data_IF_852591799305
#
_entry.id   IF_852591799305
#
_cell.length_a   1.000
_cell.length_b   1.000
_cell.length_c   1.000
_cell.angle_alpha   90.00
_cell.angle_beta   90.00
_cell.angle_gamma   90.00
#
_symmetry.space_group_name_H-M   'P 1'
#
loop_
_entity.id
_entity.type
_entity.pdbx_description
1 polymer ?
#
# COMPACT_ATOMS: atom_id res chain seq x y z
N UNK A 1 13.50 5.56 -15.55
CA UNK A 1 12.65 6.96 -15.41
C UNK A 1 12.56 7.03 -16.70
N UNK A 2 11.52 7.52 -16.97
CA UNK A 2 10.58 8.00 -18.19
C UNK A 2 9.94 9.67 -17.74
N UNK A 3 9.59 9.97 -18.74
CA UNK A 3 9.26 11.31 -18.98
C UNK A 3 8.38 11.86 -17.29
N UNK A 4 8.35 13.26 -17.63
CA UNK A 4 7.54 14.01 -16.44
C UNK A 4 7.50 13.62 -14.74
N UNK A 5 9.18 12.88 -14.43
CA UNK A 5 9.35 12.45 -13.12
C UNK A 5 9.91 13.63 -12.60
N UNK A 6 9.87 14.14 -11.67
CA UNK A 6 10.41 14.59 -10.64
C UNK A 6 10.34 14.35 -9.38
N UNK A 7 12.11 13.76 -8.51
CA UNK A 7 12.76 13.03 -7.76
C UNK A 7 13.58 14.21 -6.84
N UNK A 8 13.67 14.65 -5.59
CA UNK A 8 14.21 15.33 -4.70
C UNK A 8 15.50 14.70 -4.39
N UNK A 9 16.44 15.38 -3.94
CA UNK A 9 17.43 15.36 -2.84
C UNK A 9 17.49 13.90 -2.40
N UNK A 10 18.61 12.99 -2.26
CA UNK A 10 18.96 12.65 -1.39
C UNK A 10 17.88 11.05 -1.48
N UNK A 11 17.23 10.71 -2.64
CA UNK A 11 16.48 9.67 -2.93
C UNK A 11 17.38 8.66 -3.62
N UNK A 12 17.01 7.27 -3.58
CA UNK A 12 17.68 6.09 -3.79
C UNK A 12 16.69 5.46 -4.62
N UNK A 13 17.11 5.44 -5.88
CA UNK A 13 16.00 4.58 -6.77
C UNK A 13 16.95 3.65 -7.29
N UNK A 14 16.40 2.12 -6.78
CA UNK A 14 17.40 1.02 -7.37
C UNK A 14 17.18 0.50 -8.39
N UNK A 15 18.07 -0.84 -8.98
CA UNK A 15 17.80 -1.58 -10.27
C UNK A 15 16.57 -2.18 -10.23
N UNK A 16 16.41 -2.12 -11.68
CA UNK A 16 14.92 -2.63 -12.51
C UNK A 16 14.05 -1.92 -12.19
N UNK A 17 13.90 0.12 -11.01
CA UNK A 17 12.53 0.25 -10.97
C UNK A 17 12.02 0.42 -12.48
N UNK A 18 10.43 1.30 -12.51
CA UNK A 18 10.46 1.93 -13.39
C UNK A 18 9.61 2.32 -13.14
N UNK A 19 9.18 3.97 -13.39
CA UNK A 19 8.40 5.01 -12.91
C UNK A 19 8.84 6.56 -13.70
N UNK A 20 7.37 6.88 -13.78
CA UNK A 20 6.91 7.63 -15.14
C UNK A 20 5.47 8.55 -14.66
N UNK A 21 5.76 9.65 -14.95
CA UNK A 21 4.58 10.60 -14.79
C UNK A 21 4.34 11.05 -13.35
N UNK A 22 5.57 11.03 -12.34
CA UNK A 22 5.16 10.88 -10.72
C UNK A 22 6.05 11.93 -10.23
N UNK A 23 5.74 12.70 -9.02
CA UNK A 23 6.81 12.93 -8.25
C UNK A 23 7.14 12.13 -6.63
N UNK A 24 8.14 12.49 -6.27
CA UNK A 24 8.96 11.53 -5.38
C UNK A 24 9.97 12.36 -4.42
N UNK A 25 9.58 12.71 -2.93
CA UNK A 25 10.16 13.31 -1.68
C UNK A 25 11.31 13.14 -2.24
N UNK A 26 11.87 13.68 -0.81
CA UNK A 26 13.96 13.54 -0.40
C UNK A 26 13.86 12.10 0.55
N UNK A 27 15.00 11.86 0.47
CA UNK A 27 15.29 10.70 1.34
C UNK A 27 14.24 9.38 1.38
N UNK A 28 14.20 8.98 0.05
CA UNK A 28 13.21 7.94 -0.18
C UNK A 28 13.76 6.68 -0.48
N UNK A 29 13.23 5.57 -0.83
CA UNK A 29 14.12 4.10 -1.38
C UNK A 29 12.80 3.69 -1.81
N UNK A 30 13.14 3.65 -3.31
CA UNK A 30 12.50 3.32 -4.05
C UNK A 30 13.33 1.58 -5.08
N UNK A 31 12.55 0.81 -4.60
CA UNK A 31 12.96 -0.55 -5.73
C UNK A 31 13.67 -1.79 -4.78
N UNK A 32 14.17 -2.30 -5.21
CA UNK A 32 14.70 -2.66 -6.71
C UNK A 32 12.90 -3.74 -7.17
N UNK A 33 13.12 -3.18 -8.71
CA UNK A 33 11.89 -3.58 -9.27
C UNK A 33 10.20 -3.16 -9.13
N UNK A 34 10.57 -1.79 -8.66
CA UNK A 34 9.16 -1.04 -8.36
C UNK A 34 8.62 -0.55 -9.77
N UNK A 35 7.16 -0.10 -9.30
CA UNK A 35 6.86 0.45 -10.62
C UNK A 35 5.93 1.63 -10.07
N UNK A 36 6.35 2.79 -10.38
CA UNK A 36 5.41 3.60 -10.11
C UNK A 36 5.30 4.22 -11.15
N UNK A 37 3.95 4.25 -11.22
CA UNK A 37 2.87 5.04 -12.22
C UNK A 37 2.30 6.30 -12.16
N UNK A 38 1.55 6.68 -13.35
CA UNK A 38 1.31 8.33 -13.36
C UNK A 38 0.63 8.30 -12.41
N UNK A 39 0.36 9.77 -12.11
CA UNK A 39 -0.42 10.93 -11.02
C UNK A 39 -0.07 9.69 -9.64
N UNK A 40 1.34 9.29 -9.12
CA UNK A 40 1.42 8.82 -7.80
C UNK A 40 2.82 10.10 -7.21
N UNK A 41 2.18 10.92 -6.27
CA UNK A 41 2.38 11.70 -5.40
C UNK A 41 3.37 11.20 -3.99
N UNK A 42 4.53 11.27 -3.92
CA UNK A 42 5.75 10.05 -3.12
C UNK A 42 5.81 11.42 -2.11
N UNK A 43 5.82 11.94 -0.82
CA UNK A 43 6.55 12.48 0.05
C UNK A 43 7.39 12.26 0.40
N UNK A 44 8.24 12.87 1.04
CA UNK A 44 9.77 12.62 2.08
C UNK A 44 9.51 11.51 3.00
N UNK A 45 10.86 10.43 2.88
CA UNK A 45 11.29 9.82 3.64
C UNK A 45 10.16 8.28 3.49
N UNK A 46 9.82 7.62 2.20
CA UNK A 46 8.98 7.08 1.81
C UNK A 46 9.67 5.69 1.37
N UNK A 47 9.30 4.28 2.12
CA UNK A 47 9.92 3.23 1.64
C UNK A 47 8.74 1.84 0.79
N UNK A 48 9.65 1.99 -0.84
CA UNK A 48 8.72 1.53 -1.72
C UNK A 48 9.88 0.21 -1.97
N UNK A 49 9.56 -0.58 -1.70
CA UNK A 49 10.24 -2.02 -2.01
C UNK A 49 9.98 -2.92 -3.39
N UNK A 50 10.12 -3.90 -3.48
CA UNK A 50 10.62 -4.71 -4.80
C UNK A 50 9.05 -5.28 -4.95
N UNK A 51 8.73 -5.05 -6.41
CA UNK A 51 7.87 -5.65 -6.72
C UNK A 51 6.31 -5.28 -6.18
N UNK A 52 6.58 -3.97 -6.16
CA UNK A 52 5.20 -3.34 -5.28
C UNK A 52 4.74 -2.12 -6.19
N UNK A 53 3.78 -2.26 -7.26
CA UNK A 53 3.13 -0.87 -7.53
C UNK A 53 2.60 0.40 -7.06
N UNK A 54 2.61 1.68 -7.66
CA UNK A 54 1.57 2.25 -7.33
C UNK A 54 1.53 3.28 -8.50
N UNK A 55 -0.40 3.53 -7.99
CA UNK A 55 -0.52 4.33 -9.47
C UNK A 55 -1.69 5.26 -8.80
N UNK A 56 -1.75 6.73 -9.30
CA UNK A 56 -2.77 7.25 -8.70
C UNK A 56 -2.68 7.69 -7.28
N UNK A 57 -1.92 7.90 -6.56
CA UNK A 57 -2.02 7.02 -5.20
C UNK A 57 -1.24 8.68 -4.62
N UNK A 58 -1.47 9.10 -3.81
CA UNK A 58 -0.61 9.82 -2.35
C UNK A 58 -0.25 9.38 -1.25
N UNK A 59 1.11 9.14 -1.59
CA UNK A 59 1.99 8.17 -0.18
C UNK A 59 2.45 9.34 0.81
N UNK A 60 1.58 10.03 2.30
CA UNK A 60 2.52 10.73 2.78
C UNK A 60 4.12 10.30 3.54
N UNK A 61 4.36 11.02 4.33
CA UNK A 61 6.27 10.97 4.77
C UNK A 61 5.71 10.25 5.75
N UNK A 62 7.12 8.91 5.45
CA UNK A 62 7.32 7.57 6.42
C UNK A 62 6.97 6.67 5.88
N UNK A 63 5.74 6.82 5.26
CA UNK A 63 5.14 5.33 4.84
C UNK A 63 5.56 4.54 4.19
N UNK A 64 5.72 2.69 4.66
CA UNK A 64 6.34 1.84 4.11
C UNK A 64 5.30 0.97 3.43
N UNK A 65 5.66 0.52 1.63
CA UNK A 65 5.32 -0.78 1.30
C UNK A 65 6.45 -1.52 0.93
N UNK A 66 6.74 -2.09 1.42
CA UNK A 66 8.08 -2.74 1.49
C UNK A 66 8.06 -3.64 0.37
N UNK A 67 7.08 -4.92 -0.11
CA UNK A 67 7.01 -5.80 -0.92
C UNK A 67 5.63 -6.34 -1.46
N UNK A 68 5.56 -6.63 -3.10
CA UNK A 68 4.62 -7.49 -3.04
C UNK A 68 3.10 -6.76 -3.32
N UNK A 69 2.97 -5.87 -3.21
CA UNK A 69 2.23 -5.21 -2.94
C UNK A 69 1.41 -4.45 -4.30
N UNK A 70 -0.04 -3.73 -4.42
CA UNK A 70 -0.32 -3.02 -5.33
C UNK A 70 -1.10 -1.78 -4.51
N UNK A 71 -1.13 -0.20 -4.57
CA UNK A 71 -1.72 0.67 -4.26
C UNK A 71 -1.85 1.31 -5.20
N UNK A 72 -3.32 1.43 -5.54
CA UNK A 72 -4.12 1.88 -6.60
C UNK A 72 -5.33 2.81 -6.20
N UNK A 73 -5.16 4.25 -6.65
CA UNK A 73 -6.22 5.27 -6.33
C UNK A 73 -6.50 5.53 -4.80
N UNK A 74 -5.27 5.42 -4.10
CA UNK A 74 -5.27 5.30 -2.48
C UNK A 74 -4.54 6.55 -1.88
N UNK A 75 -5.11 7.30 -0.98
CA UNK A 75 -4.10 8.16 0.25
C UNK A 75 -3.60 7.27 1.34
N UNK A 76 -2.52 7.17 1.14
CA UNK A 76 -1.88 6.15 3.09
C UNK A 76 -1.23 7.78 3.85
N UNK A 77 -1.94 7.87 4.71
CA UNK A 77 -1.69 8.71 6.25
C UNK A 77 -0.24 8.64 6.20
N UNK A 78 0.16 9.76 7.26
CA UNK A 78 2.10 9.59 7.87
C UNK A 78 2.35 8.32 8.23
N UNK A 79 3.77 8.34 8.40
CA UNK A 79 4.11 6.82 8.83
C UNK A 79 3.68 5.45 8.80
N UNK A 80 2.38 5.11 7.87
CA UNK A 80 1.59 4.32 8.08
C UNK A 80 2.52 3.07 7.55
N UNK A 81 2.07 1.71 7.98
CA UNK A 81 3.00 0.49 7.36
C UNK A 81 2.17 -0.50 6.12
N UNK A 82 2.39 -0.86 5.51
CA UNK A 82 1.93 -1.68 4.50
C UNK A 82 2.56 -3.18 4.26
N UNK A 83 1.64 -3.72 5.24
CA UNK A 83 2.31 -5.45 5.11
C UNK A 83 2.59 -5.82 3.91
N UNK A 84 3.10 -6.88 3.26
CA UNK A 84 3.68 -7.36 2.25
C UNK A 84 2.22 -8.16 1.78
N UNK A 85 2.34 -8.20 -0.13
CA UNK A 85 0.75 -8.89 -0.44
C UNK A 85 -0.43 -8.01 -0.29
N UNK A 86 -0.26 -6.51 0.27
CA UNK A 86 -1.56 -5.63 0.21
C UNK A 86 -2.16 -5.63 -1.20
N UNK A 87 -3.13 -5.66 -1.36
CA UNK A 87 -3.85 -5.19 -2.36
C UNK A 87 -5.01 -4.25 -2.45
N UNK A 88 -4.91 -2.83 -2.73
CA UNK A 88 -6.07 -2.01 -3.08
C UNK A 88 -6.87 -2.56 -4.23
N UNK A 89 -8.53 -3.24 -3.93
CA UNK A 89 -9.20 -3.80 -5.23
C UNK A 89 -9.74 -2.20 -5.32
N UNK A 90 -9.55 -1.38 -6.26
CA UNK A 90 -9.97 -0.21 -6.96
C UNK A 90 -10.78 0.11 -8.07
N UNK A 91 -11.08 -1.12 -8.61
CA UNK A 91 -11.59 -1.45 -9.95
C UNK A 91 -12.96 -2.47 -9.54
N UNK A 92 -13.94 -1.78 -9.93
CA UNK A 92 -15.13 -2.50 -9.57
C UNK A 92 -15.74 -3.33 -11.25
N UNK A 93 -14.86 -2.94 -12.06
CA UNK A 93 -15.47 -3.29 -13.60
C UNK A 93 -16.12 -2.27 -14.45
N UNK A 94 -16.24 -1.39 -13.72
CA UNK A 94 -16.72 -0.08 -14.94
C UNK A 94 -16.15 1.57 -14.27
N UNK A 95 -15.61 1.47 -12.90
CA UNK A 95 -15.54 2.52 -12.27
C UNK A 95 -14.15 1.94 -11.68
N UNK A 96 -13.19 3.18 -11.13
CA UNK A 96 -11.66 3.60 -10.77
C UNK A 96 -12.86 4.20 -8.85
N UNK A 97 -12.65 3.03 -7.58
CA UNK A 97 -13.00 3.75 -6.51
C UNK A 97 -11.89 3.94 -5.54
N UNK A 98 -12.10 4.43 -4.83
CA UNK A 98 -10.59 5.41 -3.73
C UNK A 98 -10.52 4.47 -2.39
N UNK A 99 -9.22 4.34 -1.58
CA UNK A 99 -9.36 3.91 -0.52
C UNK A 99 -8.95 5.69 0.32
N UNK A 100 -9.00 5.66 1.65
CA UNK A 100 -8.36 6.02 2.34
C UNK A 100 -7.92 5.02 3.49
N UNK A 101 -6.78 5.36 4.03
CA UNK A 101 -6.02 5.14 5.26
C UNK A 101 -5.02 6.05 6.00
N UNK A 102 -5.33 6.00 7.18
CA UNK A 102 -4.94 7.19 8.18
C UNK A 102 -3.52 7.15 8.53
N UNK A 103 -3.26 7.99 9.47
CA UNK A 103 -1.88 8.02 10.01
C UNK A 103 -1.57 7.07 11.05
N UNK A 104 -0.17 6.48 10.95
CA UNK A 104 0.21 5.44 11.91
C UNK A 104 -0.54 4.28 11.95
N UNK A 105 -1.32 4.00 10.86
CA UNK A 105 -1.72 2.82 10.69
C UNK A 105 -0.84 1.58 10.50
N UNK A 106 -1.26 0.60 10.96
CA UNK A 106 -0.66 -0.89 10.26
C UNK A 106 -1.69 -1.78 9.31
N UNK A 107 -1.04 -2.53 8.45
CA UNK A 107 -2.07 -3.21 7.49
C UNK A 107 -0.75 -4.81 7.43
N UNK A 108 -1.53 -5.37 7.76
CA UNK A 108 -1.13 -6.97 7.69
C UNK A 108 -1.16 -7.40 6.52
N UNK A 109 0.07 -8.51 6.89
CA UNK A 109 0.23 -9.08 5.38
C UNK A 109 -0.97 -9.70 4.98
N UNK A 110 -0.63 -9.71 3.28
CA UNK A 110 -1.67 -10.41 2.28
C UNK A 110 -3.35 -9.82 2.84
N UNK A 111 -3.83 -8.24 2.58
CA UNK A 111 -4.60 -8.13 3.62
C UNK A 111 -5.74 -7.43 1.90
N UNK A 112 -6.50 -7.85 1.93
CA UNK A 112 -6.92 -7.35 0.29
C UNK A 112 -8.34 -6.07 0.73
N UNK A 113 -7.84 -4.81 0.32
CA UNK A 113 -8.90 -3.31 0.61
C UNK A 113 -9.75 -3.60 -0.49
N UNK A 114 -11.21 -3.64 -0.11
CA UNK A 114 -12.22 -3.07 -1.42
C UNK A 114 -12.44 -1.86 -1.59
N UNK A 115 -11.95 -1.16 -2.51
CA UNK A 115 -12.61 0.12 -2.60
C UNK A 115 -14.23 0.70 -2.68
N UNK A 116 -14.66 1.25 -2.27
CA UNK A 116 -14.46 2.18 -1.26
C UNK A 116 -14.16 2.12 0.00
N UNK A 117 -13.37 2.07 0.55
CA UNK A 117 -13.24 1.92 2.07
C UNK A 117 -12.32 3.13 2.98
N UNK A 118 -12.31 3.39 3.78
CA UNK A 118 -12.10 4.70 5.07
C UNK A 118 -11.33 3.73 5.77
N UNK A 119 -9.98 3.49 6.13
CA UNK A 119 -9.25 3.05 7.65
C UNK A 119 -8.90 4.31 8.35
N UNK A 120 -9.38 4.26 9.45
CA UNK A 120 -8.84 5.48 10.43
C UNK A 120 -7.73 5.49 10.78
N UNK A 121 -6.80 6.75 11.11
CA UNK A 121 -5.02 6.17 11.81
C UNK A 121 -5.12 5.91 12.98
N UNK A 122 -3.93 5.11 13.06
CA UNK A 122 -3.83 3.99 14.46
C UNK A 122 -4.90 2.98 13.95
N UNK A 123 -5.20 2.37 13.23
CA UNK A 123 -5.88 1.13 12.94
C UNK A 123 -4.94 -0.06 12.74
N UNK A 124 -4.95 -1.07 13.29
CA UNK A 124 -4.19 -2.42 13.01
C UNK A 124 -4.64 -3.05 12.02
N UNK A 125 -5.07 -3.61 10.88
CA UNK A 125 -5.15 -4.71 10.37
C UNK A 125 -4.43 -5.44 10.70
N UNK A 126 -5.49 -7.15 10.97
CA UNK A 126 -5.06 -8.55 11.03
C UNK A 126 -4.37 -8.88 9.67
N UNK A 127 -3.22 -9.76 9.45
CA UNK A 127 -3.29 -10.52 8.36
C UNK A 127 -3.94 -11.12 7.71
N UNK A 128 -3.95 -10.98 6.38
CA UNK A 128 -4.72 -11.82 5.54
C UNK A 128 -6.36 -11.66 5.93
N UNK A 129 -6.57 -10.56 6.14
CA UNK A 129 -7.99 -9.75 6.14
C UNK A 129 -8.33 -9.10 4.68
N UNK A 130 -9.86 -9.78 4.21
CA UNK A 130 -10.73 -8.96 3.52
C UNK A 130 -11.38 -7.49 4.19
N UNK A 131 -11.04 -6.50 3.86
CA UNK A 131 -11.37 -5.39 4.43
C UNK A 131 -12.90 -4.46 3.16
N UNK A 132 -13.80 -4.77 3.87
CA UNK A 132 -15.34 -4.37 3.12
C UNK A 132 -15.80 -2.85 3.24
N UNK A 133 -15.66 -2.59 4.72
CA UNK A 133 -15.97 -1.71 5.41
C UNK A 133 -15.14 -0.84 5.96
N UNK A 134 -16.00 0.68 6.11
CA UNK A 134 -14.52 1.71 7.25
C UNK A 134 -14.84 0.76 8.22
N UNK A 135 -13.20 1.22 8.81
CA UNK A 135 -12.72 0.84 10.16
C UNK A 135 -12.14 2.39 10.96
N UNK A 136 -12.70 2.54 12.17
CA UNK A 136 -12.53 3.85 12.66
C UNK A 136 -10.97 4.05 13.55
N UNK A 137 -10.87 4.97 13.63
CA UNK A 137 -9.86 5.18 14.38
C UNK A 137 -8.76 4.30 15.58
N UNK A 138 -7.89 3.98 15.77
CA UNK A 138 -7.52 3.04 17.05
C UNK A 138 -8.10 1.67 17.30
N UNK A 139 -8.84 1.20 15.95
CA UNK A 139 -9.55 -0.01 16.00
C UNK A 139 -8.55 -0.82 15.48
N UNK A 140 -8.28 -2.35 15.97
CA UNK A 140 -7.89 -3.56 15.33
C UNK A 140 -9.39 -4.29 15.00
N UNK A 141 -8.97 -4.51 14.06
CA UNK A 141 -9.73 -5.24 12.84
C UNK A 141 -9.49 -6.77 12.17
N UNK A 142 -9.82 -7.67 12.13
CA UNK A 142 -9.73 -8.80 11.84
C UNK A 142 -10.95 -9.33 10.82
N UNK A 143 -11.12 -9.90 9.28
CA UNK A 143 -11.76 -9.95 8.55
C UNK A 143 -11.36 -11.28 8.07
N UNK A 144 -10.79 -12.39 8.61
CA UNK A 144 -10.94 -14.02 7.89
C UNK A 144 -11.53 -14.64 8.74
N UNK A 145 -11.53 -16.42 8.02
CA UNK A 145 -12.17 -17.05 9.02
C UNK A 145 -11.27 -17.59 9.91
N UNK A 146 -12.03 -18.48 11.24
CA UNK A 146 -11.02 -19.16 12.16
C UNK A 146 -10.28 -20.04 11.95
N UNK A 147 -9.11 -20.43 12.03
CA UNK A 147 -8.39 -21.08 11.94
C UNK A 147 -9.03 -22.91 12.48
N UNK A 148 -9.40 -23.94 11.96
CA UNK A 148 -9.66 -25.01 12.15
C UNK A 148 -8.62 -26.30 11.74
N UNK A 149 -7.85 -26.88 12.93
CA UNK A 149 -7.11 -28.25 12.93
C UNK A 149 -8.05 -29.50 12.94
N UNK A 150 -7.46 -30.18 12.09
CA UNK A 150 -7.97 -31.36 12.01
C UNK A 150 -7.26 -32.39 12.13
N UNK A 151 -7.10 -33.83 12.45
CA UNK A 151 -6.50 -35.12 12.27
C UNK A 151 -6.10 -35.13 11.10
N UNK A 152 -4.72 -35.80 10.61
CA UNK A 152 -4.78 -35.73 9.23
C UNK A 152 -5.11 -37.27 9.20
N UNK A 153 -5.83 -37.68 8.79
CA UNK A 153 -6.38 -38.97 8.08
C UNK A 153 -5.97 -40.01 7.11
N UNK A 154 -5.15 -39.14 6.32
CA UNK A 154 -4.78 -39.21 5.27
C UNK A 154 -3.01 -39.94 5.99
N UNK A 155 -2.99 -41.21 6.20
CA UNK A 155 -1.83 -42.32 6.38
C UNK A 155 -1.80 -42.98 5.37
#
# INVERSE_FOLDING_TARGET
IKKNVNIKSETIIKSFSYIENSSIGRNCSIGPYARIRPEADIADNVKIGNFVEIKKSKLSKGVKVNHLSYIGDTTVGVNSNIGAGTITCNYDGKNKLKCKIGDNTFIGSNTTIIAPVKIGSKAYIAAGSVITKTIPSNHFSIARSKQKNKININK
#
